data_IF_376049615398
#
_entry.id   IF_376049615398
#
_cell.length_a   1.000
_cell.length_b   1.000
_cell.length_c   1.000
_cell.angle_alpha   90.00
_cell.angle_beta   90.00
_cell.angle_gamma   90.00
#
_symmetry.space_group_name_H-M   'P 1'
#
loop_
_entity.id
_entity.type
_entity.pdbx_description
1 polymer ?
#
# COMPACT_ATOMS: atom_id res chain seq x y z
N UNK A 1 4.61 3.61 15.71
CA UNK A 1 4.02 4.20 14.29
C UNK A 1 4.37 3.79 13.43
N UNK A 2 3.44 3.56 12.42
CA UNK A 2 3.60 3.22 10.57
C UNK A 2 4.42 4.35 10.44
N UNK A 3 5.67 3.19 9.53
CA UNK A 3 7.28 4.15 9.41
C UNK A 3 6.32 4.81 7.73
N UNK A 4 6.96 5.47 7.34
CA UNK A 4 6.39 6.11 6.06
C UNK A 4 6.87 5.64 5.12
N UNK A 5 8.09 4.87 5.55
CA UNK A 5 8.56 3.47 4.22
C UNK A 5 7.76 2.65 4.33
N UNK A 6 6.80 1.93 5.05
CA UNK A 6 5.72 0.88 4.90
C UNK A 6 4.53 1.31 4.18
N UNK A 7 3.92 2.73 4.05
CA UNK A 7 3.07 3.31 4.00
C UNK A 7 3.20 3.53 2.32
N UNK A 8 4.61 3.50 1.72
CA UNK A 8 5.17 3.65 0.45
C UNK A 8 4.75 2.38 0.05
N UNK A 9 5.52 1.60 0.50
CA UNK A 9 5.61 0.06 -0.08
C UNK A 9 4.21 -0.80 -0.44
N UNK A 10 3.53 -0.31 0.73
CA UNK A 10 2.01 -0.98 0.56
C UNK A 10 1.24 -0.26 -0.85
N UNK A 11 1.61 0.73 -0.69
CA UNK A 11 0.20 1.72 -1.61
C UNK A 11 0.94 1.81 -3.03
N UNK A 12 2.28 1.44 -2.85
CA UNK A 12 2.78 0.69 -4.53
C UNK A 12 2.56 -0.15 -4.53
N UNK A 13 2.78 -1.37 -3.91
CA UNK A 13 1.91 -2.91 -4.42
C UNK A 13 0.85 -2.56 -4.73
N UNK A 14 -0.10 -2.24 -4.15
CA UNK A 14 -1.46 -2.06 -4.10
C UNK A 14 -1.81 -1.39 -5.56
N UNK A 15 -1.26 -0.33 -5.64
CA UNK A 15 -1.18 0.42 -7.40
C UNK A 15 -0.54 -0.52 -8.79
N UNK A 16 0.34 -1.27 -8.31
CA UNK A 16 1.12 -2.09 -9.15
C UNK A 16 0.35 -3.45 -9.69
N UNK A 17 -0.37 -3.88 -8.80
CA UNK A 17 -1.35 -5.04 -8.87
C UNK A 17 -3.12 -4.89 -9.64
N UNK A 18 -3.45 -3.58 -9.21
CA UNK A 18 -4.30 -3.04 -9.99
C UNK A 18 -4.22 -3.05 -11.40
N UNK A 19 -5.28 -3.76 -12.16
CA UNK A 19 -5.31 -4.45 -13.34
C UNK A 19 -5.33 -3.49 -14.15
N UNK A 20 -6.23 -2.58 -13.99
CA UNK A 20 -6.57 -1.21 -15.33
C UNK A 20 -4.95 -0.37 -15.12
N UNK A 21 -3.98 -0.79 -14.56
CA UNK A 21 -2.92 -0.22 -14.77
C UNK A 21 -1.72 0.11 -15.74
N UNK A 22 -2.01 -0.81 -16.66
CA UNK A 22 -1.30 -1.08 -18.08
C UNK A 22 -2.29 0.00 -19.16
N UNK A 23 -3.69 0.33 -18.74
CA UNK A 23 -4.49 1.04 -19.79
C UNK A 23 -4.61 2.58 -18.97
N UNK A 24 -4.33 2.77 -17.48
CA UNK A 24 -4.36 4.12 -16.81
C UNK A 24 -3.10 4.26 -16.47
N UNK A 25 -1.83 4.18 -16.79
CA UNK A 25 -1.04 4.47 -15.69
C UNK A 25 -1.08 5.61 -14.85
N UNK A 26 -1.65 6.79 -15.35
CA UNK A 26 -1.73 8.29 -14.10
C UNK A 26 -2.79 7.46 -13.15
N UNK A 27 -3.86 6.84 -13.20
CA UNK A 27 -4.89 6.69 -12.38
C UNK A 27 -4.20 5.60 -11.66
N UNK A 28 -3.49 4.68 -11.93
CA UNK A 28 -2.12 3.44 -11.12
C UNK A 28 -1.50 4.64 -9.94
N UNK A 29 -0.90 5.71 -10.29
CA UNK A 29 -0.17 6.92 -9.71
C UNK A 29 -0.91 7.82 -8.73
N UNK A 30 -2.21 7.85 -9.53
CA UNK A 30 -3.05 8.64 -8.46
C UNK A 30 -3.44 7.77 -7.04
N UNK A 31 -4.05 6.47 -7.32
CA UNK A 31 -4.38 5.21 -6.39
C UNK A 31 -3.14 5.27 -5.86
N UNK A 32 -1.86 5.35 -5.76
CA UNK A 32 -0.54 5.59 -5.05
C UNK A 32 -0.56 6.29 -4.07
N UNK A 33 -1.32 7.21 -4.39
CA UNK A 33 -0.69 8.88 -3.39
C UNK A 33 -2.09 8.74 -2.51
N UNK A 34 -3.41 8.19 -3.29
CA UNK A 34 -4.68 8.46 -2.15
C UNK A 34 -4.05 6.91 -1.06
N UNK A 35 -3.59 6.00 -1.43
CA UNK A 35 -3.58 5.13 -0.99
C UNK A 35 -2.74 5.42 0.48
N UNK A 36 -1.35 5.60 0.41
CA UNK A 36 -0.27 6.68 0.53
C UNK A 36 -1.02 7.14 2.04
N UNK A 37 -1.93 8.49 1.42
CA UNK A 37 -2.68 9.62 2.27
C UNK A 37 -3.13 8.59 3.70
N UNK A 38 -4.33 7.83 3.17
CA UNK A 38 -5.01 6.92 3.48
C UNK A 38 -4.11 5.84 4.65
N UNK A 39 -3.09 5.42 4.47
CA UNK A 39 -2.00 4.96 5.58
C UNK A 39 -1.40 5.31 6.49
N UNK A 40 -1.48 6.68 6.28
CA UNK A 40 -0.63 7.63 7.57
C UNK A 40 -1.91 8.30 7.92
N UNK A 41 -3.21 8.72 7.87
CA UNK A 41 -4.23 8.80 7.99
C UNK A 41 -4.81 8.02 9.13
N UNK A 42 -4.48 6.82 9.02
CA UNK A 42 -5.93 5.78 9.09
C UNK A 42 -4.64 4.28 10.14
N UNK A 43 -3.71 4.30 10.31
CA UNK A 43 -2.46 3.46 9.94
C UNK A 43 -3.03 1.98 10.62
N UNK A 44 -4.18 2.30 11.64
CA UNK A 44 -4.20 0.55 12.47
C UNK A 44 -5.04 0.17 11.88
N UNK A 45 -6.47 0.74 11.08
CA UNK A 45 -7.69 -0.32 10.48
C UNK A 45 -7.25 -0.31 8.82
N UNK A 46 -6.52 0.36 8.41
CA UNK A 46 -5.77 -0.25 6.70
C UNK A 46 -4.49 -0.84 7.14
N UNK A 47 -4.14 -1.73 8.23
CA UNK A 47 -3.67 -2.67 8.84
C UNK A 47 -4.28 -3.88 8.85
N UNK A 48 -5.49 -3.75 9.36
CA UNK A 48 -6.40 -4.48 9.93
C UNK A 48 -6.72 -5.18 8.54
N UNK A 49 -6.75 -3.74 7.69
CA UNK A 49 -7.96 -4.27 6.19
C UNK A 49 -6.89 -5.55 5.36
N UNK A 50 -5.38 -4.64 5.22
CA UNK A 50 -4.12 -5.24 4.51
C UNK A 50 -3.99 -6.40 4.89
N UNK A 51 -4.01 -6.59 6.55
CA UNK A 51 -2.96 -7.75 7.14
C UNK A 51 -4.01 -9.23 7.53
N UNK A 52 -4.89 -9.22 6.34
CA UNK A 52 -6.02 -10.47 6.50
C UNK A 52 -5.19 -11.25 4.70
N UNK A 53 -4.31 -10.99 4.21
CA UNK A 53 -3.61 -11.84 3.09
C UNK A 53 -2.86 -11.14 1.86
N UNK A 54 -2.58 -9.49 2.06
CA UNK A 54 -1.61 -9.21 1.10
C UNK A 54 -0.23 -8.78 1.49
N UNK A 55 -0.45 -9.06 2.89
CA UNK A 55 1.08 -8.74 3.56
C UNK A 55 1.43 -9.93 4.30
N UNK A 56 2.80 -10.83 3.87
CA UNK A 56 3.54 -12.18 4.53
C UNK A 56 4.02 -11.12 5.77
N UNK A 57 3.75 -11.89 7.10
CA UNK A 57 4.72 -11.11 8.27
C UNK A 57 5.70 -11.47 8.37
N UNK A 58 6.56 -12.09 6.98
CA UNK A 58 7.46 -12.19 7.26
C UNK A 58 8.63 -11.25 5.84
N UNK A 59 8.20 -10.43 5.04
CA UNK A 59 8.45 -9.55 4.56
C UNK A 59 9.16 -8.20 5.22
N UNK A 60 9.35 -8.44 6.30
CA UNK A 60 9.97 -7.02 7.11
C UNK A 60 11.19 -7.84 8.19
N UNK A 61 11.39 -9.27 8.32
CA UNK A 61 12.47 -9.89 8.92
C UNK A 61 13.44 -9.49 8.58
N UNK A 62 13.92 -8.56 7.41
CA UNK A 62 15.54 -8.15 7.32
C UNK A 62 15.72 -6.42 6.76
N UNK A 63 14.47 -5.90 7.73
CA UNK A 63 15.08 -4.23 7.68
C UNK A 63 15.85 -3.82 8.71
#
# INVERSE_FOLDING_TARGET
MIDSKWTDAIAERISDEWSGKSEFPEDAELLKTILRDLFLKSPESCTQLIGTGIIEENYFENI
#
